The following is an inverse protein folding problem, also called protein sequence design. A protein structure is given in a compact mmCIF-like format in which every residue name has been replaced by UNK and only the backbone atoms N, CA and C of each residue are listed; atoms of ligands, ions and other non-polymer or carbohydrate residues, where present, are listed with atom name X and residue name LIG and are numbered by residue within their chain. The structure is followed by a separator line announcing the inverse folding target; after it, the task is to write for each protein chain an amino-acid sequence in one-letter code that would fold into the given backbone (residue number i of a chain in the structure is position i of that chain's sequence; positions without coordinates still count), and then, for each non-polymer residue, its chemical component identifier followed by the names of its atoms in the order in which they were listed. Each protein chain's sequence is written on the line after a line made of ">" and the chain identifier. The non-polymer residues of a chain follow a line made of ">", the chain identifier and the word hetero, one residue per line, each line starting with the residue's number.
data_IF_030445332247
#
_entry.id   IF_030445332247
#
_cell.length_a   1.000
_cell.length_b   1.000
_cell.length_c   1.000
_cell.angle_alpha   90.00
_cell.angle_beta   90.00
_cell.angle_gamma   90.00
#
_symmetry.space_group_name_H-M   'P 1'
#
loop_
_entity.id
_entity.type
_entity.pdbx_description
1 polymer ?
#
# COMPACT_ATOMS: atom_id res chain seq x y z
N UNK A 1 -16.31 3.52 -8.57
CA UNK A 1 -15.35 3.89 -8.82
C UNK A 1 -13.87 4.32 -8.15
N UNK A 2 -12.61 4.79 -8.16
CA UNK A 2 -11.43 5.26 -7.71
C UNK A 2 -11.73 5.64 -6.54
N UNK A 3 -12.61 6.91 -7.20
CA UNK A 3 -12.50 7.76 -6.32
C UNK A 3 -13.89 7.47 -4.91
N UNK A 4 -14.57 6.69 -5.49
CA UNK A 4 -15.66 6.60 -4.01
C UNK A 4 -15.15 5.25 -3.17
N UNK A 5 -14.26 4.08 -3.83
CA UNK A 5 -13.40 3.59 -3.12
C UNK A 5 -12.36 3.65 -2.37
N UNK A 6 -11.58 4.78 -2.64
CA UNK A 6 -10.93 6.22 -1.19
C UNK A 6 -11.56 6.52 -0.52
N UNK A 7 -13.11 6.71 -0.16
CA UNK A 7 -13.50 7.49 0.58
C UNK A 7 -14.39 6.56 1.27
N UNK A 8 -14.48 5.02 1.09
CA UNK A 8 -15.49 4.35 2.05
C UNK A 8 -14.15 3.41 2.31
N UNK A 9 -13.21 2.93 2.12
CA UNK A 9 -11.37 2.85 2.72
C UNK A 9 -11.32 3.81 3.68
N UNK A 10 -11.29 4.71 3.29
CA UNK A 10 -10.95 5.97 4.31
C UNK A 10 -11.89 5.90 5.47
N UNK A 11 -13.08 5.77 5.58
CA UNK A 11 -14.27 5.36 6.55
C UNK A 11 -13.48 4.79 7.59
N UNK A 12 -13.83 3.13 6.53
CA UNK A 12 -13.36 1.70 7.55
C UNK A 12 -12.22 1.74 7.96
N UNK A 13 -11.23 2.28 7.57
CA UNK A 13 -9.65 1.96 8.14
C UNK A 13 -9.95 3.40 9.70
N UNK A 14 -10.84 4.33 9.68
CA UNK A 14 -10.95 5.35 10.18
C UNK A 14 -11.50 4.69 11.77
N UNK A 15 -12.88 4.48 11.17
CA UNK A 15 -13.23 3.74 12.60
C UNK A 15 -12.98 2.71 13.07
N UNK A 16 -12.21 1.42 12.23
CA UNK A 16 -11.41 0.43 12.77
C UNK A 16 -10.58 0.86 13.92
N UNK A 17 -9.79 2.06 13.22
CA UNK A 17 -8.56 2.92 13.90
C UNK A 17 -9.18 3.16 15.49
N UNK A 18 -9.98 3.73 15.57
CA UNK A 18 -10.50 5.03 16.92
C UNK A 18 -11.66 3.33 17.78
N UNK A 19 -12.05 2.43 17.04
CA UNK A 19 -12.53 1.48 17.94
C UNK A 19 -11.63 0.54 18.72
N UNK A 20 -10.41 0.86 18.26
CA UNK A 20 -9.61 -0.15 19.37
C UNK A 20 -9.32 0.43 20.60
N UNK A 21 -8.77 -0.27 21.68
CA UNK A 21 -9.07 0.15 23.02
C UNK A 21 -7.47 0.89 23.22
N UNK A 22 -6.89 0.36 22.12
CA UNK A 22 -5.14 1.15 22.07
C UNK A 22 -5.11 2.43 21.69
N UNK A 23 -5.99 3.03 21.08
CA UNK A 23 -5.96 4.73 20.37
C UNK A 23 -5.38 5.43 21.33
N UNK A 24 -4.26 5.95 21.19
CA UNK A 24 -4.04 6.98 22.08
C UNK A 24 -4.01 8.51 21.67
N UNK A 25 -4.65 9.48 21.98
CA UNK A 25 -4.52 10.35 20.91
C UNK A 25 -4.20 11.51 22.17
N UNK A 26 -2.98 12.65 22.12
CA UNK A 26 -2.14 12.88 22.81
C UNK A 26 -1.98 13.00 24.09
N UNK A 27 -1.50 11.36 24.35
CA UNK A 27 -1.10 10.61 25.77
C UNK A 27 -2.32 10.22 26.34
N UNK A 28 -3.27 10.22 26.23
CA UNK A 28 -4.91 10.31 26.91
C UNK A 28 -5.43 8.49 26.19
N UNK A 29 -5.39 7.92 27.07
CA UNK A 29 -6.11 6.42 26.56
C UNK A 29 -7.42 6.83 26.14
N UNK A 30 -8.57 7.05 24.65
CA UNK A 30 -9.51 6.90 24.35
C UNK A 30 -10.24 6.20 24.63
N UNK A 31 -11.23 5.37 25.36
CA UNK A 31 -12.44 4.42 24.60
C UNK A 31 -12.53 4.40 23.24
N UNK A 32 -13.50 3.63 23.41
CA UNK A 32 -14.19 3.40 21.43
C UNK A 32 -14.47 4.56 20.87
N UNK A 33 -13.89 5.55 19.99
CA UNK A 33 -14.85 7.05 20.01
C UNK A 33 -15.52 6.68 18.73
N UNK A 34 -16.84 6.87 18.32
CA UNK A 34 -17.24 6.78 17.02
C UNK A 34 -17.19 8.20 16.31
N UNK A 35 -16.94 7.55 14.80
CA UNK A 35 -17.41 8.89 14.05
C UNK A 35 -18.27 9.42 13.18
N UNK A 36 -18.96 10.64 13.59
CA UNK A 36 -19.86 10.96 12.88
C UNK A 36 -19.57 11.22 11.58
N UNK A 37 -20.14 9.99 9.93
CA UNK A 37 -20.02 10.30 9.23
C UNK A 37 -21.09 10.92 8.17
N UNK A 38 -21.94 11.77 9.02
CA UNK A 38 -23.38 12.60 8.17
C UNK A 38 -22.67 13.25 7.29
N UNK A 39 -22.35 14.09 7.68
CA UNK A 39 -21.38 15.59 6.99
C UNK A 39 -20.75 14.60 6.04
N UNK A 40 -19.81 13.65 5.64
CA UNK A 40 -19.39 13.08 4.48
C UNK A 40 -20.55 12.36 3.73
N UNK A 41 -21.65 11.91 4.17
CA UNK A 41 -22.64 11.38 3.51
C UNK A 41 -23.53 12.50 2.42
N UNK A 42 -23.79 13.42 3.17
CA UNK A 42 -24.97 15.00 3.55
C UNK A 42 -24.49 16.02 2.08
N UNK A 43 -23.03 15.67 1.81
CA UNK A 43 -22.31 16.71 0.92
C UNK A 43 -22.45 15.81 -0.52
N UNK A 44 -24.02 16.01 -1.27
CA UNK A 44 -24.10 16.28 -2.60
C UNK A 44 -22.90 17.05 -3.31
N UNK A 45 -21.42 16.70 -3.38
CA UNK A 45 -20.38 17.44 -3.98
C UNK A 45 -19.68 16.42 -4.52
N UNK A 46 -18.27 16.96 -5.61
CA UNK A 46 -17.59 17.05 -5.94
C UNK A 46 -16.79 15.42 -4.76
N UNK A 47 -15.60 14.89 -4.92
CA UNK A 47 -15.61 14.52 -4.52
C UNK A 47 -14.04 14.85 -3.37
N UNK A 48 -13.38 16.12 -3.72
CA UNK A 48 -13.16 17.23 -3.11
C UNK A 48 -13.88 17.60 -2.15
N UNK A 49 -14.87 17.71 -2.15
CA UNK A 49 -16.00 18.19 -1.41
C UNK A 49 -16.38 17.51 0.23
N UNK A 50 -16.57 16.05 -0.31
CA UNK A 50 -16.27 14.71 0.91
C UNK A 50 -15.20 14.51 1.47
N UNK A 51 -13.94 14.41 0.65
CA UNK A 51 -12.71 14.07 1.24
C UNK A 51 -12.30 15.58 2.43
N UNK A 52 -12.63 16.42 1.85
CA UNK A 52 -12.73 17.97 3.23
C UNK A 52 -13.24 17.53 3.91
N UNK A 53 -14.86 16.50 4.24
CA UNK A 53 -15.54 16.20 5.35
C UNK A 53 -14.81 15.48 5.94
N UNK A 54 -14.47 14.72 5.88
CA UNK A 54 -13.26 13.30 6.05
C UNK A 54 -12.34 13.94 6.96
N UNK A 55 -11.37 14.83 6.50
CA UNK A 55 -10.53 15.46 7.25
C UNK A 55 -10.54 16.51 8.26
N UNK A 56 -11.76 16.98 7.98
CA UNK A 56 -12.49 17.77 9.43
C UNK A 56 -12.86 16.58 10.47
N UNK A 57 -12.88 15.70 10.21
CA UNK A 57 -13.10 14.25 11.04
C UNK A 57 -11.82 14.19 11.91
N UNK A 58 -11.09 13.56 10.77
CA UNK A 58 -9.67 13.23 11.15
C UNK A 58 -8.70 14.34 11.92
N UNK A 59 -8.67 15.30 11.48
CA UNK A 59 -7.86 16.41 12.26
C UNK A 59 -8.67 16.86 13.62
N UNK A 60 -10.30 16.33 14.57
CA UNK A 60 -10.33 16.23 15.70
C UNK A 60 -10.02 15.92 16.26
N UNK A 61 -9.67 14.38 15.76
CA UNK A 61 -8.68 13.11 16.50
C UNK A 61 -7.39 13.56 16.10
N UNK A 62 -6.50 14.10 15.55
CA UNK A 62 -5.03 14.83 15.21
C UNK A 62 -4.36 13.04 14.66
N UNK A 63 -5.41 13.05 13.32
CA UNK A 63 -5.02 11.92 12.37
C UNK A 63 -4.35 12.42 10.84
N UNK A 64 -3.63 11.30 10.64
CA UNK A 64 -3.41 11.81 8.75
C UNK A 64 -3.74 10.70 8.74
N UNK A 65 -3.76 10.53 7.04
CA UNK A 65 -4.14 9.61 6.09
C UNK A 65 -3.18 9.76 5.29
N UNK A 66 -2.99 7.99 5.53
CA UNK A 66 -2.15 7.45 4.10
C UNK A 66 -3.03 6.69 2.91
N UNK A 67 -2.83 7.43 1.70
CA UNK A 67 -3.66 6.93 0.90
C UNK A 67 -2.41 6.26 0.31
N UNK A 68 -3.02 5.00 -0.72
CA UNK A 68 -2.13 3.98 -1.23
C UNK A 68 -2.34 3.55 -2.70
N UNK A 69 -2.32 3.64 -3.92
CA UNK A 69 -2.39 3.01 -4.96
C UNK A 69 -1.58 2.56 -5.90
N UNK A 70 -2.35 1.40 -6.01
CA UNK A 70 -1.50 0.22 -6.56
C UNK A 70 -2.13 0.31 -7.97
N UNK A 71 -0.77 -0.30 -8.95
CA UNK A 71 -1.37 -0.32 -10.59
C UNK A 71 -1.77 1.53 -11.27
N UNK A 72 -1.33 1.87 -10.59
CA UNK A 72 -1.20 4.05 -11.19
C UNK A 72 -1.63 3.94 -12.69
N UNK A 73 -2.35 4.14 -13.68
CA UNK A 73 -1.77 4.11 -14.71
C UNK A 73 -2.78 5.97 -15.16
N UNK A 74 -2.03 6.57 -16.15
CA UNK A 74 -2.43 7.59 -16.80
C UNK A 74 -3.75 7.87 -17.80
N UNK A 75 -4.44 6.54 -18.14
CA UNK A 75 -5.25 6.10 -18.91
C UNK A 75 -7.21 6.33 -18.31
N UNK A 76 -7.01 5.90 -17.06
CA UNK A 76 -7.81 6.73 -16.04
C UNK A 76 -8.19 8.44 -15.71
N UNK A 77 -8.91 8.57 -16.42
CA UNK A 77 -9.50 9.90 -15.70
C UNK A 77 -9.62 10.49 -14.08
N UNK A 78 -10.58 9.23 -13.47
CA UNK A 78 -10.12 9.37 -12.18
C UNK A 78 -8.62 9.66 -11.28
N UNK A 79 -7.37 9.18 -12.26
CA UNK A 79 -6.18 8.95 -11.37
C UNK A 79 -5.68 10.81 -11.92
N UNK A 80 -6.20 11.39 -13.15
CA UNK A 80 -5.89 12.99 -12.83
C UNK A 80 -6.41 13.57 -12.31
N UNK A 81 -7.51 13.68 -11.90
CA UNK A 81 -8.44 14.18 -11.31
C UNK A 81 -8.27 13.78 -9.43
N UNK A 82 -7.58 12.48 -9.18
CA UNK A 82 -7.53 12.07 -7.84
C UNK A 82 -6.08 13.43 -7.58
N UNK A 83 -5.43 13.14 -8.54
CA UNK A 83 -4.05 13.81 -8.42
C UNK A 83 -3.76 15.30 -8.43
N UNK A 84 -5.08 15.88 -9.07
CA UNK A 84 -5.27 17.31 -8.75
C UNK A 84 -5.84 17.59 -7.80
N UNK A 85 -6.72 17.25 -7.58
CA UNK A 85 -7.22 17.30 -6.07
C UNK A 85 -6.05 17.18 -4.81
N UNK A 86 -5.33 15.87 -4.84
CA UNK A 86 -4.49 15.95 -3.63
C UNK A 86 -3.40 17.03 -4.01
N UNK A 87 -2.84 17.35 -4.80
CA UNK A 87 -2.20 18.60 -4.92
C UNK A 87 -3.20 20.16 -3.85
N UNK A 88 -4.14 20.17 -3.90
CA UNK A 88 -5.10 21.15 -3.38
C UNK A 88 -5.11 20.85 -1.69
N UNK A 89 -5.07 19.47 -1.47
CA UNK A 89 -4.80 18.63 -0.06
C UNK A 89 -3.46 19.30 0.95
N UNK A 90 -2.65 19.21 -0.13
CA UNK A 90 -1.33 19.24 0.16
C UNK A 90 -1.35 20.96 0.67
N UNK A 91 -1.24 21.67 -0.34
CA UNK A 91 -1.35 22.92 -0.33
C UNK A 91 -2.10 24.10 1.21
N UNK A 92 -3.21 22.66 1.10
CA UNK A 92 -3.86 23.62 2.32
C UNK A 92 -3.52 23.19 3.78
N UNK A 93 -2.54 22.15 3.73
CA UNK A 93 -1.61 22.12 4.84
C UNK A 93 -2.87 20.60 5.52
N UNK A 94 -3.45 19.44 4.97
CA UNK A 94 -3.93 18.47 5.02
C UNK A 94 -2.49 17.53 5.47
N UNK A 95 -3.19 16.67 7.04
CA UNK A 95 -2.42 15.76 7.03
C UNK A 95 -2.17 14.67 6.09
N UNK A 96 -1.77 14.98 4.72
CA UNK A 96 -1.81 13.80 4.32
C UNK A 96 -0.81 13.19 3.18
N UNK A 97 -0.60 11.69 3.31
CA UNK A 97 0.47 11.28 2.54
C UNK A 97 -0.34 10.36 1.29
N UNK A 98 0.69 10.42 0.68
CA UNK A 98 0.41 9.46 -0.92
C UNK A 98 1.35 8.30 -0.82
N UNK A 99 1.29 7.20 -1.21
CA UNK A 99 2.19 6.26 -1.95
C UNK A 99 1.57 5.65 -2.97
N UNK A 100 2.01 5.61 -4.30
CA UNK A 100 1.82 5.18 -5.43
C UNK A 100 2.81 4.06 -5.67
N UNK A 101 1.96 2.78 -6.28
CA UNK A 101 3.21 1.90 -7.22
C UNK A 101 2.18 1.15 -8.29
N UNK A 102 3.28 1.26 -9.76
CA UNK A 102 2.83 0.60 -11.10
C UNK A 102 4.08 0.14 -11.75
N UNK A 103 4.15 -0.32 -12.89
CA UNK A 103 4.67 -0.52 -13.67
C UNK A 103 6.07 0.98 -14.09
N UNK A 104 7.02 0.46 -14.31
CA UNK A 104 8.18 1.89 -14.71
C UNK A 104 7.46 2.75 -15.91
N UNK A 105 6.94 2.18 -16.56
CA UNK A 105 6.54 2.76 -18.30
C UNK A 105 5.12 3.61 -17.90
N UNK A 106 3.83 3.30 -17.16
CA UNK A 106 3.00 4.14 -16.61
C UNK A 106 3.58 5.17 -15.84
N UNK A 107 4.27 4.74 -14.41
CA UNK A 107 4.43 5.28 -13.59
C UNK A 107 5.43 6.98 -14.18
N UNK A 108 6.05 6.68 -15.14
CA UNK A 108 6.88 7.43 -15.93
C UNK A 108 5.99 8.37 -17.19
N UNK A 109 4.65 7.59 -17.69
CA UNK A 109 3.61 8.55 -18.49
C UNK A 109 2.82 9.21 -18.01
N UNK A 110 2.21 9.09 -16.47
CA UNK A 110 2.03 9.94 -15.30
C UNK A 110 2.68 11.34 -14.97
N UNK A 111 4.02 10.76 -14.53
CA UNK A 111 4.90 11.53 -14.17
C UNK A 111 5.23 12.95 -15.38
N UNK A 112 4.62 12.65 -16.90
CA UNK A 112 4.76 13.45 -18.13
C UNK A 112 3.64 14.51 -18.27
N UNK A 113 2.79 13.60 -17.54
CA UNK A 113 1.50 14.62 -18.02
C UNK A 113 1.82 16.04 -17.02
N UNK A 114 1.67 16.66 -17.61
CA UNK A 114 1.59 18.22 -17.48
C UNK A 114 0.39 18.65 -16.35
N UNK A 115 -0.42 17.97 -16.36
CA UNK A 115 -1.83 18.43 -15.14
C UNK A 115 -1.40 17.52 -13.74
N UNK A 116 -0.38 16.93 -13.61
CA UNK A 116 -0.10 16.50 -12.49
C UNK A 116 1.30 15.89 -12.07
N UNK A 117 1.98 17.55 -13.05
CA UNK A 117 3.45 17.81 -12.68
C UNK A 117 4.20 18.09 -11.63
N UNK A 118 3.24 18.38 -10.07
CA UNK A 118 3.11 18.19 -9.17
C UNK A 118 4.04 16.65 -8.36
N UNK A 119 3.83 15.29 -8.89
CA UNK A 119 4.16 14.88 -8.73
C UNK A 119 5.45 14.05 -8.89
N UNK A 120 6.14 15.30 -9.90
CA UNK A 120 7.84 14.86 -10.79
C UNK A 120 8.41 15.39 -9.16
N UNK A 121 7.96 15.99 -8.58
CA UNK A 121 8.60 16.14 -6.82
C UNK A 121 8.40 15.27 -5.73
N UNK A 122 7.88 14.36 -6.39
CA UNK A 122 7.80 12.90 -5.33
C UNK A 122 8.78 12.15 -5.21
N UNK A 123 9.09 11.64 -3.91
CA UNK A 123 9.98 10.89 -4.03
C UNK A 123 9.89 9.32 -4.98
N UNK A 124 11.03 9.35 -5.92
CA UNK A 124 10.70 7.90 -6.27
C UNK A 124 11.87 6.65 -6.27
N UNK A 125 11.08 5.49 -6.19
CA UNK A 125 11.94 4.44 -6.02
C UNK A 125 11.92 3.47 -6.84
N UNK A 126 12.71 2.84 -7.63
CA UNK A 126 12.52 1.31 -8.70
C UNK A 126 13.15 0.22 -7.92
N UNK A 127 11.96 -0.78 -8.04
CA UNK A 127 12.23 -1.90 -7.19
C UNK A 127 13.06 -2.62 -8.26
N UNK A 128 14.04 -3.05 -7.57
CA UNK A 128 15.09 -3.78 -8.76
C UNK A 128 14.97 -5.24 -8.26
N UNK A 129 15.72 -6.07 -8.84
CA UNK A 129 15.52 -7.74 -8.91
C UNK A 129 15.82 -7.89 -7.43
N UNK A 130 15.36 -9.13 -6.98
CA UNK A 130 15.83 -9.54 -5.50
C UNK A 130 17.30 -10.00 -5.63
N UNK A 131 18.45 -9.85 -4.72
CA UNK A 131 19.46 -10.13 -4.75
C UNK A 131 19.13 -11.80 -4.51
N UNK A 132 20.90 -13.10 -4.84
CA UNK A 132 20.79 -14.04 -4.90
C UNK A 132 20.54 -14.25 -3.08
N UNK A 133 21.40 -13.73 -2.05
CA UNK A 133 21.59 -13.56 -0.93
C UNK A 133 20.12 -13.55 -0.12
N UNK A 134 19.40 -12.64 -0.60
CA UNK A 134 18.23 -12.00 -0.12
C UNK A 134 17.33 -13.35 -0.33
N UNK A 135 17.00 -13.77 -1.73
CA UNK A 135 16.21 -14.79 -1.90
C UNK A 135 16.68 -16.33 -1.12
N UNK A 136 18.37 -16.64 -0.78
CA UNK A 136 18.36 -17.77 -0.29
C UNK A 136 18.52 -17.78 1.02
N UNK A 137 18.21 -16.25 1.75
CA UNK A 137 17.60 -16.25 3.20
C UNK A 137 16.22 -16.19 3.36
N UNK A 138 15.59 -16.01 2.66
CA UNK A 138 13.98 -16.12 2.48
C UNK A 138 13.80 -17.46 2.89
N UNK A 139 14.16 -18.18 1.87
CA UNK A 139 13.82 -19.73 1.79
C UNK A 139 14.33 -20.49 2.59
N UNK A 140 15.61 -20.23 3.17
CA UNK A 140 15.90 -21.29 4.83
C UNK A 140 14.94 -20.38 5.72
N UNK A 141 14.69 -19.51 5.70
CA UNK A 141 13.81 -18.82 7.24
C UNK A 141 12.52 -19.44 7.02
N UNK A 142 12.11 -19.33 5.57
CA UNK A 142 10.70 -20.43 5.79
C UNK A 142 10.64 -21.49 5.79
N UNK A 143 11.56 -22.29 5.41
CA UNK A 143 11.89 -23.96 5.49
C UNK A 143 12.15 -24.43 7.07
N UNK A 144 12.94 -23.22 7.86
CA UNK A 144 13.17 -23.58 8.99
C UNK A 144 12.48 -23.25 10.18
N UNK A 145 11.43 -22.23 10.16
CA UNK A 145 10.47 -22.15 10.60
C UNK A 145 8.85 -22.60 10.88
N UNK A 146 9.08 -23.92 10.02
CA UNK A 146 8.45 -25.08 10.14
C UNK A 146 8.94 -26.12 10.00
N UNK A 147 10.11 -26.21 11.14
CA UNK A 147 10.89 -27.48 11.88
C UNK A 147 11.57 -27.99 9.98
N UNK A 148 11.70 -27.47 9.44
CA UNK A 148 11.95 -28.31 8.23
C UNK A 148 13.58 -27.76 7.60
N UNK A 149 14.46 -28.62 6.74
CA UNK A 149 16.03 -27.96 6.48
C UNK A 149 15.85 -28.12 4.76
N UNK A 150 16.43 -27.43 4.06
CA UNK A 150 16.78 -27.00 2.86
C UNK A 150 18.40 -27.52 2.66
N UNK A 151 18.59 -28.26 1.55
CA UNK A 151 20.09 -28.74 1.25
C UNK A 151 21.14 -27.78 0.54
N UNK A 152 22.02 -27.17 0.32
CA UNK A 152 22.74 -26.42 -0.10
C UNK A 152 22.43 -26.40 -1.68
N UNK A 153 22.39 -27.29 -2.06
CA UNK A 153 21.98 -27.54 -3.80
C UNK A 153 20.87 -27.36 -4.48
N UNK A 154 19.63 -27.96 -3.36
CA UNK A 154 18.23 -27.66 -3.46
C UNK A 154 17.83 -25.69 -3.40
N UNK A 155 18.59 -25.41 -2.40
CA UNK A 155 18.99 -23.75 -2.37
C UNK A 155 19.35 -22.88 -3.09
N UNK A 156 20.59 -23.55 -4.01
CA UNK A 156 21.06 -23.38 -5.50
C UNK A 156 20.09 -23.08 -6.52
N UNK A 157 19.60 -24.29 -6.59
CA UNK A 157 18.58 -24.67 -7.92
C UNK A 157 17.74 -23.34 -7.49
N UNK A 158 17.13 -23.28 -6.19
CA UNK A 158 15.97 -22.83 -5.91
C UNK A 158 16.11 -20.96 -6.59
N UNK A 159 17.59 -20.56 -5.67
CA UNK A 159 17.67 -19.23 -5.96
C UNK A 159 18.26 -18.83 -7.53
N UNK A 160 18.61 -19.77 -8.76
CA UNK A 160 18.94 -19.97 -10.10
C UNK A 160 17.37 -19.54 -10.39
N UNK A 161 16.32 -20.68 -10.51
CA UNK A 161 15.40 -20.87 -10.90
C UNK A 161 14.19 -19.37 -10.71
N UNK A 162 14.29 -18.56 -9.78
CA UNK A 162 13.79 -17.41 -9.25
C UNK A 162 14.33 -16.10 -9.53
N UNK A 163 15.86 -16.18 -10.32
CA UNK A 163 16.50 -15.37 -11.27
C UNK A 163 15.74 -14.02 -10.64
N UNK A 164 15.80 -13.40 -9.71
CA UNK A 164 15.46 -12.01 -8.82
C UNK A 164 14.30 -11.83 -9.15
N UNK A 165 13.03 -12.43 -9.51
CA UNK A 165 11.63 -12.34 -9.88
C UNK A 165 10.87 -12.19 -8.72
N UNK A 166 10.52 -11.23 -7.96
CA UNK A 166 9.42 -11.93 -6.92
C UNK A 166 8.19 -12.94 -7.17
N UNK A 167 7.86 -12.97 -8.02
CA UNK A 167 6.87 -13.94 -8.48
C UNK A 167 7.50 -15.24 -8.39
N UNK A 168 8.50 -15.33 -8.99
CA UNK A 168 9.34 -16.53 -9.08
C UNK A 168 9.42 -17.26 -7.89
N UNK A 169 9.95 -16.28 -7.43
CA UNK A 169 10.06 -16.71 -5.57
C UNK A 169 8.62 -17.17 -4.89
N UNK A 170 7.59 -16.82 -5.38
CA UNK A 170 6.58 -17.67 -4.73
C UNK A 170 6.52 -18.87 -5.37
N UNK A 171 6.40 -18.75 -6.75
CA UNK A 171 6.32 -19.94 -7.43
C UNK A 171 7.19 -21.10 -7.61
N UNK A 172 8.30 -21.09 -6.96
CA UNK A 172 9.29 -22.15 -6.95
C UNK A 172 9.23 -22.53 -5.66
N UNK A 173 9.02 -21.29 -4.44
CA UNK A 173 8.60 -21.89 -3.17
C UNK A 173 7.23 -22.97 -3.35
N UNK A 174 6.22 -22.58 -3.53
CA UNK A 174 5.06 -23.55 -3.91
C UNK A 174 5.69 -24.60 -4.33
N UNK A 175 6.20 -24.91 -5.92
CA UNK A 175 6.49 -25.70 -6.55
C UNK A 175 7.63 -27.06 -5.72
N UNK A 176 8.58 -26.51 -4.88
CA UNK A 176 9.65 -26.70 -3.88
C UNK A 176 8.85 -27.68 -2.96
N UNK A 177 8.04 -26.94 -2.34
CA UNK A 177 7.11 -27.50 -1.30
C UNK A 177 6.03 -28.74 -1.45
N UNK A 178 5.70 -28.64 -2.66
CA UNK A 178 4.80 -29.39 -2.93
C UNK A 178 5.39 -30.93 -3.42
N UNK A 179 6.54 -30.95 -4.14
CA UNK A 179 6.93 -32.07 -4.24
C UNK A 179 7.66 -32.97 -2.98
N UNK A 180 7.92 -31.88 -2.10
CA UNK A 180 9.01 -32.29 -0.83
C UNK A 180 7.55 -32.81 0.37
N UNK A 181 5.94 -32.32 0.10
CA UNK A 181 5.64 -31.96 1.09
C UNK A 181 5.71 -33.27 2.35
N UNK A 182 6.37 -34.89 2.22
CA UNK A 182 6.10 -35.71 2.97
C UNK A 182 7.80 -36.18 3.59
N UNK A 183 8.35 -35.00 3.19
CA UNK A 183 10.16 -35.01 3.68
C UNK A 183 10.13 -33.83 4.40
N UNK A 184 11.10 -34.18 4.98
CA UNK A 184 11.47 -33.60 6.50
C UNK A 184 12.26 -32.48 5.78
N UNK A 185 13.01 -32.93 4.77
CA UNK A 185 14.03 -32.23 4.18
C UNK A 185 14.13 -32.13 2.36
N UNK A 186 14.16 -30.75 2.34
CA UNK A 186 14.14 -30.24 0.94
C UNK A 186 15.49 -30.48 -0.13
#
# INVERSE_FOLDING_TARGET
>A
GMLEDIIERTKEAADSYLSQPHARINGVQIGPVGIDWTYAQEAQGNWRTRMNGIFKQLEKHDIGLLITIDEVTVDLEEMLQFASVYQHFVREGKKVALLMAGLPYKVSALLRNDSVSFLRRSQYHQLGRITDVEIANAFRKTVEAVGRSITPEALEDAVKAVDGFPYMMQLVGYRTWDVSESSPKI
#
